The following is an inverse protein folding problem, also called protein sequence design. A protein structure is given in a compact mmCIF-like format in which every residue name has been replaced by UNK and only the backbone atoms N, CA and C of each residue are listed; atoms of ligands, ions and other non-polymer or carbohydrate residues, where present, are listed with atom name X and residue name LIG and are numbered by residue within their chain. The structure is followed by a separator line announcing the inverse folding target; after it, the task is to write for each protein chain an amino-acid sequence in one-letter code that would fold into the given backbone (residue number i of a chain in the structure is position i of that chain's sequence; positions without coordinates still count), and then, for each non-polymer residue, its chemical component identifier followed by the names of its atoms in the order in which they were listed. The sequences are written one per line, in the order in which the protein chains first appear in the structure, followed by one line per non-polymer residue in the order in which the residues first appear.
data_IF_084058628953
#
_entry.id   IF_084058628953
#
_cell.length_a   1.000
_cell.length_b   1.000
_cell.length_c   1.000
_cell.angle_alpha   90.00
_cell.angle_beta   90.00
_cell.angle_gamma   90.00
#
_symmetry.space_group_name_H-M   'P 1'
#
loop_
_entity.id
_entity.type
_entity.pdbx_description
1 polymer ?
#
# COMPACT_ATOMS: atom_id res chain seq x y z
N UNK A 1 4.53 4.95 -31.20
CA UNK A 1 5.39 5.14 -29.82
C UNK A 1 5.35 4.35 -29.22
N UNK A 2 6.71 4.13 -28.59
CA UNK A 2 7.13 2.46 -27.88
C UNK A 2 6.15 2.48 -26.30
N UNK A 3 5.79 1.12 -26.50
CA UNK A 3 4.76 0.89 -25.01
C UNK A 3 5.20 -0.01 -24.21
N UNK A 4 5.10 0.15 -22.83
CA UNK A 4 5.72 -1.07 -21.83
C UNK A 4 4.66 -2.11 -21.96
N UNK A 5 5.12 -3.27 -22.64
CA UNK A 5 4.21 -5.00 -21.67
C UNK A 5 3.70 -4.58 -20.53
N UNK A 6 2.97 -5.60 -20.30
CA UNK A 6 2.55 -5.92 -18.79
C UNK A 6 3.75 -6.69 -17.67
N UNK A 7 4.28 -6.14 -16.72
CA UNK A 7 5.38 -6.28 -15.90
C UNK A 7 5.64 -5.60 -15.10
N UNK A 8 6.79 -6.14 -13.77
CA UNK A 8 7.32 -5.53 -13.11
C UNK A 8 8.81 -5.32 -13.86
N UNK A 9 9.34 -3.97 -14.08
CA UNK A 9 10.53 -3.52 -14.45
C UNK A 9 11.29 -3.21 -13.79
N UNK A 10 12.89 -3.75 -13.52
CA UNK A 10 13.61 -3.40 -12.86
C UNK A 10 14.34 -2.62 -13.54
N UNK A 11 15.13 -1.71 -12.76
CA UNK A 11 16.64 -0.53 -13.39
C UNK A 11 17.50 -1.78 -13.28
N UNK A 12 18.00 -2.48 -12.63
CA UNK A 12 19.02 -3.43 -12.70
C UNK A 12 18.07 -5.08 -11.69
N UNK A 13 18.65 -6.21 -12.29
CA UNK A 13 18.01 -7.56 -11.79
C UNK A 13 18.61 -7.72 -10.27
N UNK A 14 19.95 -7.34 -10.50
CA UNK A 14 20.49 -8.01 -8.86
C UNK A 14 20.19 -7.40 -7.51
N UNK A 15 20.41 -6.10 -7.66
CA UNK A 15 20.08 -4.82 -6.93
C UNK A 15 19.02 -4.07 -7.18
N UNK A 16 17.66 -3.94 -7.26
CA UNK A 16 16.66 -2.98 -8.00
C UNK A 16 16.96 -1.52 -7.23
N UNK A 17 17.16 -0.70 -7.59
CA UNK A 17 16.89 0.80 -7.06
C UNK A 17 15.58 1.37 -7.38
N UNK A 18 15.00 1.00 -8.55
CA UNK A 18 13.96 1.65 -9.07
C UNK A 18 12.91 -0.15 -9.84
N UNK A 19 11.77 0.15 -9.50
CA UNK A 19 10.74 -0.73 -10.36
C UNK A 19 9.60 0.19 -10.16
N UNK A 20 9.31 -0.21 -11.75
CA UNK A 20 8.03 0.22 -12.00
C UNK A 20 7.27 -0.77 -12.69
N UNK A 21 6.18 -0.93 -12.30
CA UNK A 21 4.58 -1.75 -12.57
C UNK A 21 4.35 -0.97 -14.14
N UNK A 22 3.41 -2.31 -14.82
CA UNK A 22 3.26 -1.51 -15.47
C UNK A 22 2.14 -2.43 -16.33
N UNK A 23 1.09 -1.93 -16.95
CA UNK A 23 -0.20 -2.76 -16.86
C UNK A 23 -1.23 -1.90 -18.01
N UNK A 24 -1.37 -2.85 -19.01
CA UNK A 24 -2.18 -2.07 -20.36
C UNK A 24 -1.70 -0.85 -20.51
N UNK A 25 -0.01 -0.89 -20.92
CA UNK A 25 0.90 0.01 -21.69
C UNK A 25 0.59 0.77 -21.09
N UNK A 26 0.89 1.38 -19.20
CA UNK A 26 0.82 2.45 -18.56
C UNK A 26 1.66 1.77 -17.83
N UNK A 27 2.61 3.09 -16.76
CA UNK A 27 3.21 2.76 -15.96
C UNK A 27 2.09 3.14 -14.64
N UNK A 28 1.44 2.07 -13.68
CA UNK A 28 0.70 2.33 -12.57
C UNK A 28 1.11 2.37 -11.64
N UNK A 29 2.22 2.20 -11.08
CA UNK A 29 2.70 2.73 -10.07
C UNK A 29 4.41 2.57 -10.15
N UNK A 30 5.45 3.60 -9.52
CA UNK A 30 6.60 3.66 -9.43
C UNK A 30 7.56 3.28 -8.02
N UNK A 31 8.20 2.74 -7.84
CA UNK A 31 9.04 2.59 -6.10
C UNK A 31 10.22 2.83 -6.55
N UNK A 32 11.05 3.17 -5.48
CA UNK A 32 12.20 3.35 -5.24
C UNK A 32 12.79 2.45 -3.94
N UNK A 33 13.70 2.48 -4.09
CA UNK A 33 14.74 1.55 -2.98
C UNK A 33 14.82 2.85 -1.71
N UNK A 34 14.58 2.40 -0.30
CA UNK A 34 14.83 3.30 0.50
C UNK A 34 16.03 3.02 1.22
N UNK A 35 16.19 3.83 1.68
CA UNK A 35 17.23 3.41 3.52
C UNK A 35 16.52 2.21 3.91
N UNK A 36 17.40 0.89 3.72
CA UNK A 36 16.80 -0.52 4.85
C UNK A 36 16.15 0.07 6.04
N UNK A 37 16.84 1.15 6.95
CA UNK A 37 16.46 1.32 8.31
C UNK A 37 15.31 2.21 8.38
N UNK A 38 14.38 2.50 7.45
CA UNK A 38 13.42 3.63 7.83
C UNK A 38 11.93 3.00 6.11
N UNK A 39 12.11 1.88 5.58
CA UNK A 39 11.01 1.22 4.90
C UNK A 39 10.44 0.91 5.51
N UNK A 40 9.35 1.10 4.75
CA UNK A 40 7.92 0.52 5.22
C UNK A 40 7.62 -0.98 5.18
N UNK A 41 7.31 -1.34 6.49
CA UNK A 41 7.18 -2.50 6.71
C UNK A 41 8.21 -3.01 7.52
N UNK A 42 9.32 -2.38 7.93
CA UNK A 42 10.79 -2.53 8.88
C UNK A 42 10.29 -2.64 9.96
N UNK A 43 10.80 -3.47 10.88
CA UNK A 43 10.49 -3.98 12.42
C UNK A 43 11.79 -2.85 13.34
N UNK A 44 11.46 -2.32 14.05
CA UNK A 44 12.40 -1.71 15.12
C UNK A 44 12.13 -2.06 16.19
N UNK A 45 13.23 -2.20 16.70
CA UNK A 45 13.20 -1.68 18.24
C UNK A 45 13.02 -0.38 18.88
N UNK A 46 12.16 0.48 18.94
CA UNK A 46 12.30 1.69 19.01
C UNK A 46 12.14 2.08 20.73
N UNK A 47 12.68 3.08 21.00
CA UNK A 47 12.98 3.62 22.42
C UNK A 47 11.86 4.35 22.33
N UNK A 48 11.16 3.86 23.41
CA UNK A 48 9.32 4.90 23.71
C UNK A 48 10.48 6.63 24.45
N UNK A 49 9.93 7.59 24.32
CA UNK A 49 10.52 9.13 24.26
C UNK A 49 9.15 9.96 25.04
N UNK A 50 7.94 9.38 24.65
CA UNK A 50 6.83 10.08 25.39
C UNK A 50 5.49 9.65 25.23
N UNK A 51 4.38 10.08 26.08
CA UNK A 51 2.91 9.34 25.93
C UNK A 51 2.28 10.57 25.78
N UNK A 52 1.17 10.47 24.84
CA UNK A 52 0.07 10.83 24.74
C UNK A 52 -1.48 10.47 24.72
N UNK A 53 -1.57 10.07 26.10
CA UNK A 53 -2.81 9.84 27.08
C UNK A 53 -4.03 9.87 26.10
N UNK A 54 -4.28 11.05 25.94
CA UNK A 54 -5.96 11.92 25.51
C UNK A 54 -5.78 11.75 23.80
N UNK A 55 -4.78 11.49 23.30
CA UNK A 55 -4.69 11.00 21.90
C UNK A 55 -4.38 9.48 21.50
N UNK A 56 -4.14 8.42 22.77
CA UNK A 56 -4.21 7.32 22.58
C UNK A 56 -2.87 7.03 21.48
N UNK A 57 -1.57 8.06 21.86
CA UNK A 57 -0.39 7.07 21.28
C UNK A 57 0.71 7.68 22.02
N UNK A 58 1.69 6.39 21.59
CA UNK A 58 3.07 6.44 22.26
C UNK A 58 3.86 7.55 20.80
N UNK A 59 5.07 8.06 21.45
CA UNK A 59 6.36 8.72 20.70
C UNK A 59 7.47 8.02 20.97
N UNK A 60 8.41 7.65 20.22
CA UNK A 60 9.42 6.92 20.30
C UNK A 60 10.80 7.49 19.20
N UNK A 61 11.85 7.04 18.90
CA UNK A 61 13.04 7.28 18.22
C UNK A 61 13.65 5.95 18.08
N UNK A 62 14.06 5.61 16.47
CA UNK A 62 14.92 4.65 15.96
C UNK A 62 15.93 4.54 16.07
N UNK A 63 16.77 3.68 15.63
CA UNK A 63 18.25 3.58 16.54
C UNK A 63 19.16 4.66 14.91
N UNK A 64 18.61 5.45 14.25
CA UNK A 64 18.47 6.13 13.32
C UNK A 64 18.66 7.49 13.79
N UNK A 65 17.93 7.33 15.00
CA UNK A 65 17.52 8.89 15.23
C UNK A 65 16.04 9.25 15.36
N UNK A 66 15.64 8.80 14.11
CA UNK A 66 14.22 9.47 13.32
C UNK A 66 13.05 9.26 14.84
N UNK A 67 12.39 10.40 14.52
CA UNK A 67 10.91 10.25 15.21
C UNK A 67 10.56 9.31 14.63
N UNK A 68 9.63 8.54 15.63
CA UNK A 68 8.57 7.71 15.31
C UNK A 68 7.12 8.16 16.20
N UNK A 69 6.20 7.62 15.81
CA UNK A 69 4.78 7.82 16.40
C UNK A 69 3.53 6.58 16.13
N UNK A 70 3.09 5.79 16.89
CA UNK A 70 2.01 4.78 16.75
C UNK A 70 0.94 4.83 17.84
N UNK A 71 -0.50 4.30 17.55
CA UNK A 71 -1.28 4.37 18.54
C UNK A 71 -0.94 2.77 19.16
N UNK A 72 -1.86 3.43 20.37
CA UNK A 72 -1.68 2.24 21.79
C UNK A 72 -3.08 1.96 21.61
N UNK A 73 -3.00 0.41 21.73
CA UNK A 73 -4.05 -0.21 22.31
C UNK A 73 -4.52 -0.42 23.76
N UNK A 74 -5.63 -0.52 24.19
CA UNK A 74 -5.89 -0.65 25.64
C UNK A 74 -5.21 0.14 26.56
N UNK A 75 -5.21 -0.30 27.47
CA UNK A 75 -4.34 0.11 28.90
C UNK A 75 -3.05 -0.08 29.34
N UNK A 76 -2.25 -0.62 27.73
CA UNK A 76 -1.08 -1.13 27.68
C UNK A 76 -0.10 0.43 28.90
N UNK A 77 0.78 -0.43 30.17
CA UNK A 77 1.49 0.77 30.98
C UNK A 77 3.14 0.43 30.22
N UNK A 78 3.23 1.31 29.01
CA UNK A 78 4.54 1.54 28.47
C UNK A 78 5.19 2.57 29.04
N UNK A 79 6.30 2.51 29.95
CA UNK A 79 6.87 3.51 30.47
C UNK A 79 7.95 4.20 29.28
N UNK A 80 8.57 5.48 29.80
CA UNK A 80 9.41 6.53 28.60
C UNK A 80 10.62 5.52 29.01
N UNK A 81 11.68 5.39 27.98
CA UNK A 81 12.82 4.93 27.87
C UNK A 81 12.77 3.15 27.65
N UNK A 82 11.71 2.67 27.86
CA UNK A 82 10.99 1.25 27.36
C UNK A 82 11.26 0.98 25.80
N UNK A 83 12.04 -0.40 25.96
CA UNK A 83 12.19 -0.22 24.03
C UNK A 83 11.02 -1.29 24.00
N UNK A 84 10.43 -0.54 22.70
CA UNK A 84 9.35 -1.86 21.85
C UNK A 84 9.52 -1.61 21.04
N UNK A 85 8.74 -3.18 19.90
CA UNK A 85 8.90 -3.66 18.83
C UNK A 85 7.45 -2.58 18.28
N UNK A 86 8.54 -2.19 17.22
CA UNK A 86 7.02 -1.25 16.20
C UNK A 86 7.29 -1.58 14.57
N UNK A 87 6.52 -1.51 13.76
CA UNK A 87 6.30 -2.04 12.35
C UNK A 87 6.10 -0.53 11.96
N UNK A 88 7.18 0.11 11.02
CA UNK A 88 7.01 1.23 9.73
C UNK A 88 5.87 1.09 8.60
N UNK A 89 5.02 2.08 9.05
CA UNK A 89 3.45 1.79 8.52
C UNK A 89 3.55 3.37 7.35
N UNK A 90 3.57 4.27 7.62
CA UNK A 90 3.91 5.30 6.73
C UNK A 90 5.06 6.36 6.87
N UNK A 91 5.78 7.04 5.74
CA UNK A 91 6.33 7.64 6.09
C UNK A 91 6.40 9.26 6.75
N UNK A 92 7.28 9.96 7.33
CA UNK A 92 7.59 11.10 7.70
C UNK A 92 6.50 11.95 6.93
N UNK A 93 5.68 13.28 7.02
CA UNK A 93 5.09 14.45 5.77
C UNK A 93 4.90 15.11 7.18
N UNK A 94 5.45 16.80 6.25
CA UNK A 94 5.30 17.92 6.95
C UNK A 94 5.47 17.68 8.46
N UNK A 95 4.41 18.30 9.09
CA UNK A 95 4.76 18.06 10.77
C UNK A 95 4.65 16.64 11.53
N UNK A 96 4.51 15.50 10.74
CA UNK A 96 4.57 14.20 11.40
C UNK A 96 5.51 13.46 11.47
N UNK A 97 5.72 12.96 12.40
CA UNK A 97 6.92 11.86 12.19
C UNK A 97 6.56 10.60 11.56
N UNK A 98 7.53 9.61 11.34
CA UNK A 98 7.29 8.39 10.63
C UNK A 98 5.80 7.50 11.95
N UNK A 99 5.20 7.10 11.04
CA UNK A 99 3.93 6.36 11.63
C UNK A 99 4.71 4.76 11.92
N UNK A 100 4.11 4.23 12.86
CA UNK A 100 3.72 2.88 12.75
C UNK A 100 2.81 2.24 13.84
N UNK A 101 2.63 0.93 13.99
CA UNK A 101 1.90 0.25 14.74
C UNK A 101 3.11 -0.48 15.62
N UNK A 102 2.26 -0.63 16.77
CA UNK A 102 2.86 -1.33 18.12
C UNK A 102 2.94 -3.01 17.44
N UNK A 103 4.08 -3.31 17.71
CA UNK A 103 4.42 -5.10 17.35
C UNK A 103 5.09 -5.32 16.33
N UNK A 104 5.09 -6.55 15.83
CA UNK A 104 5.94 -7.05 14.38
C UNK A 104 4.58 -7.08 13.80
N UNK A 105 4.21 -6.72 12.94
CA UNK A 105 3.40 -6.69 11.60
C UNK A 105 3.72 -6.89 9.94
N UNK A 106 3.80 -8.28 9.63
CA UNK A 106 4.18 -8.36 8.09
C UNK A 106 2.68 -8.11 7.20
N UNK A 107 3.09 -7.20 6.21
CA UNK A 107 2.02 -7.13 5.61
C UNK A 107 2.00 -7.20 4.60
N UNK A 108 0.99 -8.04 3.49
CA UNK A 108 1.25 -8.30 2.38
C UNK A 108 -0.63 -7.52 1.51
N UNK A 109 -0.58 -7.44 -0.07
CA UNK A 109 -1.82 -7.57 -0.01
C UNK A 109 -2.99 -7.63 0.54
N UNK A 110 -2.83 -9.20 0.58
CA UNK A 110 -4.40 -9.90 0.98
C UNK A 110 -4.66 -10.28 2.35
N UNK A 111 -2.97 -10.47 2.55
CA UNK A 111 -2.89 -10.93 4.21
C UNK A 111 -2.28 -9.89 5.40
N UNK A 112 -2.38 -9.97 6.28
CA UNK A 112 -1.34 -9.23 7.60
C UNK A 112 -0.65 -10.63 8.49
N UNK A 113 0.49 -10.67 8.51
CA UNK A 113 0.76 -11.36 9.50
C UNK A 113 1.38 -10.72 11.06
N UNK A 114 0.65 -10.92 12.00
CA UNK A 114 1.01 -10.17 13.65
C UNK A 114 1.67 -11.21 14.37
N UNK A 115 2.87 -11.13 14.86
CA UNK A 115 3.43 -11.61 15.86
C UNK A 115 2.75 -11.69 17.57
N UNK A 116 2.60 -13.11 17.75
CA UNK A 116 2.19 -12.88 19.17
C UNK A 116 2.74 -13.61 20.34
N UNK A 117 3.89 -13.98 20.31
CA UNK A 117 4.99 -14.38 21.06
C UNK A 117 5.20 -16.01 20.80
N UNK A 118 5.70 -16.82 21.51
CA UNK A 118 5.76 -18.29 21.42
C UNK A 118 4.07 -19.12 21.10
N UNK A 119 3.01 -17.95 21.51
CA UNK A 119 1.71 -18.88 21.42
C UNK A 119 1.34 -19.17 19.79
N UNK A 120 0.83 -20.58 19.37
CA UNK A 120 0.24 -20.77 17.95
C UNK A 120 -0.51 -19.33 17.92
N UNK A 121 -0.50 -19.06 17.09
CA UNK A 121 -1.39 -18.19 16.19
C UNK A 121 -2.45 -18.44 15.50
N UNK A 122 -3.46 -17.36 14.97
CA UNK A 122 -4.89 -17.46 14.86
C UNK A 122 -5.08 -17.27 13.54
N UNK A 123 -6.40 -17.70 12.49
CA UNK A 123 -6.49 -17.23 11.41
C UNK A 123 -7.57 -16.25 11.34
N UNK A 124 -7.98 -14.67 11.19
CA UNK A 124 -8.74 -13.81 11.85
C UNK A 124 -9.45 -13.11 9.73
N UNK A 125 -10.67 -12.81 9.83
CA UNK A 125 -11.03 -11.95 8.35
C UNK A 125 -10.82 -10.64 9.14
N UNK A 126 -10.75 -9.68 8.12
CA UNK A 126 -10.97 -8.27 8.30
C UNK A 126 -12.65 -8.09 8.74
N UNK A 127 -12.70 -7.31 9.73
CA UNK A 127 -14.19 -7.55 9.85
C UNK A 127 -14.77 -6.18 8.63
N UNK A 128 -13.74 -5.79 8.03
CA UNK A 128 -14.46 -5.14 7.26
C UNK A 128 -15.19 -5.76 5.63
N UNK A 129 -14.31 -7.34 6.16
CA UNK A 129 -15.04 -7.95 4.47
C UNK A 129 -16.31 -8.14 4.58
N UNK A 130 -17.00 -7.70 5.45
CA UNK A 130 -18.88 -8.25 5.55
C UNK A 130 -18.95 -9.25 6.21
N UNK A 131 -20.19 -9.73 6.09
CA UNK A 131 -20.93 -11.45 6.30
C UNK A 131 -20.51 -11.92 4.92
N UNK A 132 -19.52 -12.80 5.60
CA UNK A 132 -19.60 -13.89 4.17
C UNK A 132 -20.23 -15.02 3.78
N UNK A 133 -20.96 -15.20 2.94
CA UNK A 133 -21.84 -16.59 3.10
C UNK A 133 -20.84 -18.15 3.58
N UNK A 134 -20.97 -18.39 4.65
CA UNK A 134 -20.24 -19.80 4.96
C UNK A 134 -18.67 -19.05 5.92
N UNK A 135 -18.98 -18.36 6.52
CA UNK A 135 -17.78 -17.57 7.21
C UNK A 135 -17.01 -18.70 7.65
N UNK A 136 -17.47 -19.61 8.44
CA UNK A 136 -16.89 -20.76 9.64
C UNK A 136 -16.13 -21.52 8.39
N UNK A 137 -16.83 -22.10 7.29
CA UNK A 137 -16.36 -23.02 5.95
C UNK A 137 -14.92 -22.57 6.11
N UNK A 138 -14.76 -21.08 5.83
CA UNK A 138 -13.96 -20.33 5.02
C UNK A 138 -12.71 -20.01 5.76
N UNK A 139 -13.11 -19.78 6.93
CA UNK A 139 -11.97 -20.17 8.36
C UNK A 139 -11.48 -21.13 8.33
N UNK A 140 -11.96 -22.42 8.87
CA UNK A 140 -11.65 -23.71 8.38
C UNK A 140 -10.64 -24.05 7.29
N UNK A 141 -11.04 -23.25 6.22
CA UNK A 141 -9.99 -23.85 4.42
C UNK A 141 -8.90 -22.82 5.13
N UNK A 142 -8.74 -21.77 5.33
CA UNK A 142 -8.00 -20.79 5.71
C UNK A 142 -6.86 -20.93 6.77
N UNK A 143 -7.62 -21.60 8.22
CA UNK A 143 -6.65 -22.44 9.02
C UNK A 143 -6.03 -23.43 8.22
N UNK A 144 -6.41 -24.60 7.90
CA UNK A 144 -5.78 -25.45 7.03
C UNK A 144 -4.60 -25.07 6.14
N UNK A 145 -4.50 -24.21 5.57
CA UNK A 145 -3.70 -23.62 4.44
C UNK A 145 -2.66 -22.95 5.26
N UNK A 146 -3.04 -22.17 6.42
CA UNK A 146 -2.16 -21.53 7.26
C UNK A 146 -0.85 -22.32 7.60
N UNK A 147 -1.78 -23.49 8.51
CA UNK A 147 -1.36 -24.41 9.16
C UNK A 147 0.00 -25.15 8.19
N UNK A 148 -0.25 -25.23 6.92
CA UNK A 148 0.74 -25.66 6.13
C UNK A 148 1.85 -25.39 5.54
N UNK A 149 1.87 -23.82 5.19
CA UNK A 149 2.23 -22.80 5.43
C UNK A 149 3.86 -22.53 6.82
N UNK A 150 3.65 -23.15 8.10
CA UNK A 150 4.08 -23.23 9.33
C UNK A 150 3.99 -21.70 10.23
N UNK A 151 2.96 -20.85 9.56
CA UNK A 151 3.11 -19.61 9.81
C UNK A 151 2.53 -19.26 11.66
N UNK A 152 1.36 -20.55 11.21
CA UNK A 152 0.78 -19.99 13.27
C UNK A 152 1.92 -20.11 13.88
N UNK A 153 2.54 -21.91 13.95
CA UNK A 153 4.03 -22.74 14.49
C UNK A 153 4.95 -21.66 14.87
N UNK A 154 4.91 -20.66 14.07
CA UNK A 154 5.97 -19.75 14.40
C UNK A 154 5.66 -18.47 14.74
N UNK A 155 4.18 -18.41 15.31
CA UNK A 155 3.69 -17.86 16.23
C UNK A 155 3.00 -16.37 15.52
N UNK A 156 2.75 -16.81 14.58
CA UNK A 156 1.87 -15.19 14.38
C UNK A 156 0.31 -15.77 13.60
N UNK A 157 -0.15 -14.55 13.98
CA UNK A 157 -1.81 -14.76 13.50
C UNK A 157 -1.40 -14.12 12.25
N UNK A 158 -2.32 -14.96 11.15
CA UNK A 158 -2.70 -13.97 9.75
C UNK A 158 -3.83 -13.33 9.79
N UNK A 159 -3.98 -12.11 9.57
CA UNK A 159 -5.52 -11.74 9.00
C UNK A 159 -5.64 -11.22 7.70
N UNK A 160 -6.57 -11.81 7.05
CA UNK A 160 -6.86 -11.85 5.90
C UNK A 160 -8.17 -10.93 5.64
N UNK A 161 -7.19 -10.19 4.60
CA UNK A 161 -7.44 -8.98 4.25
C UNK A 161 -9.09 -8.63 3.61
N UNK A 162 -9.38 -7.41 3.52
CA UNK A 162 -10.67 -7.15 2.36
C UNK A 162 -10.42 -7.33 1.47
N UNK A 163 -9.26 -6.83 0.82
CA UNK A 163 -8.65 -7.41 -0.70
C UNK A 163 -8.47 -8.94 -1.26
N UNK A 164 -8.69 -9.82 -0.60
CA UNK A 164 -9.04 -11.14 -0.65
C UNK A 164 -10.37 -11.36 -0.96
N UNK A 165 -11.38 -10.66 -0.69
CA UNK A 165 -12.62 -11.35 -1.37
C UNK A 165 -13.21 -10.18 -2.22
N UNK A 166 -13.42 -10.81 -3.41
CA UNK A 166 -14.87 -9.92 -3.92
C UNK A 166 -16.14 -10.09 -3.44
N UNK A 167 -16.75 -8.90 -4.01
CA UNK A 167 -17.74 -8.22 -3.51
C UNK A 167 -19.31 -9.72 -3.19
N UNK A 168 -19.08 -10.20 -1.75
CA UNK A 168 -20.27 -11.43 -1.75
C UNK A 168 -19.91 -12.51 -1.93
N UNK A 169 -18.60 -12.70 -2.54
CA UNK A 169 -18.11 -13.90 -2.97
C UNK A 169 -16.95 -14.81 -1.93
N UNK A 170 -17.42 -15.70 -2.73
CA UNK A 170 -16.35 -16.81 -1.57
C UNK A 170 -15.43 -16.94 -2.32
N UNK A 171 -14.01 -16.67 -1.34
CA UNK A 171 -12.22 -17.51 -1.51
C UNK A 171 -12.75 -18.74 -2.73
N UNK A 172 -11.97 -18.35 -4.24
CA UNK A 172 -11.81 -19.87 -5.08
C UNK A 172 -10.41 -19.74 -4.79
N UNK A 173 -9.87 -21.47 -5.15
CA UNK A 173 -8.84 -21.77 -5.35
C UNK A 173 -7.68 -21.00 -5.76
N UNK A 174 -7.80 -20.22 -6.93
CA UNK A 174 -6.88 -19.20 -7.23
C UNK A 174 -6.28 -18.32 -6.48
N UNK A 175 -7.52 -17.46 -5.36
CA UNK A 175 -7.25 -16.81 -4.30
C UNK A 175 -6.58 -16.71 -3.18
N UNK A 176 -7.04 -18.32 -2.80
CA UNK A 176 -6.25 -19.28 -1.67
C UNK A 176 -5.00 -19.26 -1.76
N UNK A 177 -4.50 -19.98 -3.25
CA UNK A 177 -2.80 -20.03 -4.06
C UNK A 177 -2.19 -18.99 -3.76
N UNK A 178 -2.89 -17.34 -3.87
CA UNK A 178 -2.53 -16.26 -4.11
C UNK A 178 -1.89 -16.37 -2.17
N UNK A 179 -2.90 -16.64 -1.55
CA UNK A 179 -2.63 -16.25 -0.13
C UNK A 179 -1.41 -17.30 0.28
N UNK A 180 -1.54 -18.27 0.10
CA UNK A 180 -0.64 -19.50 0.03
C UNK A 180 1.28 -18.87 -0.01
N UNK A 181 0.76 -18.31 -1.17
CA UNK A 181 2.86 -17.60 -1.76
C UNK A 181 2.81 -16.31 -1.10
N UNK A 182 1.52 -15.50 -0.52
CA UNK A 182 2.25 -14.19 0.25
C UNK A 182 2.59 -14.35 1.40
N UNK A 183 1.89 -15.23 2.23
CA UNK A 183 2.08 -15.71 3.74
C UNK A 183 3.41 -16.49 3.76
N UNK A 184 3.58 -17.49 2.88
CA UNK A 184 4.53 -18.48 2.60
C UNK A 184 5.98 -17.05 2.40
N UNK A 185 5.78 -16.47 1.91
CA UNK A 185 6.76 -15.19 1.01
C UNK A 185 7.05 -14.41 2.32
N UNK A 186 6.14 -14.01 3.07
CA UNK A 186 6.53 -13.19 4.13
C UNK A 186 6.85 -13.94 5.53
N UNK A 187 6.94 -15.19 5.59
CA UNK A 187 7.27 -15.84 6.32
C UNK A 187 8.38 -15.98 6.03
N UNK A 188 9.24 -16.49 4.91
CA UNK A 188 10.79 -16.82 4.67
C UNK A 188 11.34 -15.33 4.05
N UNK A 189 10.42 -14.46 4.21
CA UNK A 189 11.33 -13.02 4.40
C UNK A 189 11.73 -12.78 6.06
N UNK A 190 10.75 -12.78 6.70
CA UNK A 190 10.98 -12.56 8.20
C UNK A 190 12.01 -14.09 8.56
N UNK A 191 11.88 -15.09 8.70
CA UNK A 191 13.01 -16.22 8.75
C UNK A 191 14.36 -16.00 8.25
N UNK A 192 14.65 -15.28 7.23
CA UNK A 192 16.00 -15.06 6.00
C UNK A 192 16.57 -13.81 7.10
N UNK A 193 15.52 -12.84 7.17
CA UNK A 193 16.51 -11.36 7.74
C UNK A 193 16.15 -10.88 8.81
N UNK A 194 15.55 -11.37 9.99
CA UNK A 194 14.98 -11.03 11.39
C UNK A 194 15.99 -11.63 11.93
N UNK A 195 15.92 -10.56 13.51
CA UNK A 195 17.06 -11.22 14.13
C UNK A 195 15.92 -11.77 15.13
N UNK A 196 16.06 -12.59 16.04
CA UNK A 196 15.05 -13.98 16.71
C UNK A 196 14.40 -13.04 17.95
N UNK A 197 13.27 -12.98 17.47
CA UNK A 197 11.73 -12.01 18.56
C UNK A 197 12.70 -12.53 20.09
N UNK A 198 12.86 -13.93 20.35
CA UNK A 198 13.40 -14.27 22.08
C UNK A 198 14.24 -13.26 22.34
N UNK A 199 15.54 -13.04 21.85
CA UNK A 199 16.55 -12.41 21.87
C UNK A 199 15.93 -10.66 22.12
N UNK A 200 15.11 -10.42 21.75
CA UNK A 200 14.40 -8.54 22.03
C UNK A 200 14.02 -8.50 23.75
N UNK A 201 13.93 -9.59 24.71
CA UNK A 201 14.33 -9.47 26.21
C UNK A 201 15.62 -9.11 26.63
N UNK A 202 15.99 -7.67 27.40
CA UNK A 202 16.78 -7.18 27.85
C UNK A 202 17.74 -6.59 27.04
N UNK A 203 17.44 -6.00 25.69
CA UNK A 203 17.89 -4.90 25.03
C UNK A 203 18.28 -3.99 25.77
N UNK A 204 19.48 -3.07 25.68
CA UNK A 204 19.31 -1.70 26.15
C UNK A 204 19.11 -0.41 25.41
N UNK A 205 19.60 -1.29 23.71
CA UNK A 205 19.33 -0.24 22.89
C UNK A 205 18.70 -0.43 21.64
N UNK A 206 18.28 0.97 21.08
CA UNK A 206 17.23 1.18 20.00
C UNK A 206 17.85 0.18 19.08
N UNK A 207 17.30 -0.86 18.05
CA UNK A 207 17.97 -1.58 16.91
C UNK A 207 17.27 -1.43 15.53
N UNK A 208 16.89 -1.90 14.40
CA UNK A 208 16.59 -2.33 13.50
C UNK A 208 16.34 -3.86 13.86
N UNK A 209 15.05 -4.57 13.93
CA UNK A 209 15.04 -6.09 13.81
C UNK A 209 14.84 -7.14 12.71
N UNK A 210 14.64 -5.95 11.45
CA UNK A 210 13.91 -6.99 10.20
C UNK A 210 13.85 -5.71 9.03
N UNK A 211 14.75 -5.24 7.87
CA UNK A 211 14.00 -4.56 6.64
C UNK A 211 13.35 -4.48 6.46
N UNK A 212 12.16 -5.20 6.47
CA UNK A 212 10.91 -5.38 5.38
C UNK A 212 11.71 -6.18 4.19
N UNK A 213 10.41 -6.75 3.18
CA UNK A 213 10.75 -7.58 2.25
C UNK A 213 11.89 -6.52 1.46
N UNK A 214 12.85 -7.17 0.09
CA UNK A 214 13.20 -6.66 -0.55
C UNK A 214 12.42 -6.26 -1.99
N UNK A 215 12.70 -5.15 -2.24
CA UNK A 215 11.34 -4.19 -3.15
C UNK A 215 10.82 -5.16 -3.92
N UNK A 216 11.36 -5.87 -4.99
CA UNK A 216 10.74 -6.87 -6.13
C UNK A 216 10.21 -7.81 -5.18
N UNK A 217 10.23 -8.48 -4.10
CA UNK A 217 9.23 -9.28 -3.17
C UNK A 217 8.16 -8.66 -2.63
N UNK A 218 8.34 -7.47 -2.45
CA UNK A 218 6.90 -6.69 -2.21
C UNK A 218 6.40 -6.56 -2.98
N UNK A 219 6.67 -6.21 -4.31
CA UNK A 219 5.90 -5.84 -5.47
C UNK A 219 5.44 -7.06 -6.14
N UNK A 220 5.85 -8.15 -6.01
CA UNK A 220 5.86 -9.10 -6.66
C UNK A 220 4.08 -9.45 -5.55
N UNK A 221 4.27 -9.50 -4.13
CA UNK A 221 3.02 -9.61 -3.80
C UNK A 221 2.12 -8.82 -3.69
N UNK A 222 2.51 -7.38 -4.45
CA UNK A 222 1.24 -6.45 -4.74
C UNK A 222 0.73 -6.60 -5.95
N UNK A 223 1.35 -7.10 -6.71
CA UNK A 223 0.96 -7.25 -8.42
C UNK A 223 1.86 -8.59 -8.78
N UNK A 224 0.98 -9.74 -8.30
CA UNK A 224 1.27 -11.33 -8.42
C UNK A 224 1.31 -11.90 -9.83
N UNK A 225 0.31 -11.20 -10.70
CA UNK A 225 -0.06 -11.54 -11.95
C UNK A 225 1.23 -11.20 -12.95
N UNK A 226 1.62 -9.76 -12.62
CA UNK A 226 2.43 -9.21 -13.62
C UNK A 226 4.12 -10.05 -13.14
N UNK A 227 4.96 -10.10 -14.12
CA UNK A 227 5.71 -10.93 -14.95
C UNK A 227 7.23 -9.70 -14.42
N UNK A 228 8.18 -10.26 -14.09
CA UNK A 228 9.21 -9.40 -13.91
C UNK A 228 9.91 -9.33 -15.02
N UNK A 229 10.38 -7.96 -15.75
CA UNK A 229 11.47 -7.61 -16.24
C UNK A 229 12.12 -6.74 -16.17
N UNK A 230 13.83 -7.07 -16.76
CA UNK A 230 14.37 -5.45 -17.20
C UNK A 230 14.15 -4.60 -17.49
N UNK A 231 14.27 -3.00 -17.11
CA UNK A 231 14.34 -2.30 -18.12
C UNK A 231 15.32 -2.43 -19.54
N UNK A 232 14.91 -2.11 -20.43
CA UNK A 232 15.87 -1.83 -21.92
C UNK A 232 15.97 0.01 -21.59
N UNK A 233 17.20 0.59 -22.16
CA UNK A 233 17.73 1.87 -23.06
C UNK A 233 16.42 2.42 -22.87
N UNK A 234 15.37 1.93 -23.90
CA UNK A 234 14.47 3.02 -24.11
C UNK A 234 12.92 2.75 -23.12
N UNK A 235 12.84 1.68 -22.84
CA UNK A 235 11.73 1.79 -21.09
C UNK A 235 12.30 2.96 -20.08
N UNK A 236 13.07 3.62 -20.58
CA UNK A 236 13.52 4.92 -19.47
C UNK A 236 12.38 5.59 -20.04
N UNK A 237 12.59 6.02 -21.09
CA UNK A 237 11.88 7.22 -21.71
C UNK A 237 10.27 6.86 -21.12
N UNK A 238 9.93 6.28 -21.35
CA UNK A 238 8.44 5.40 -20.85
C UNK A 238 8.42 6.16 -19.41
N UNK A 239 9.25 5.67 -18.70
CA UNK A 239 9.36 5.83 -17.17
C UNK A 239 9.29 7.51 -16.89
N UNK A 240 10.08 7.67 -17.14
CA UNK A 240 10.31 9.17 -17.29
C UNK A 240 9.20 10.36 -17.59
N UNK A 241 9.04 9.89 -18.88
CA UNK A 241 7.04 10.42 -19.14
C UNK A 241 6.30 10.18 -18.32
N UNK A 242 6.30 9.07 -17.89
CA UNK A 242 5.00 8.77 -16.74
C UNK A 242 5.41 9.34 -15.62
N UNK A 243 6.53 9.93 -15.14
CA UNK A 243 7.05 10.46 -13.61
C UNK A 243 6.49 11.44 -14.03
N UNK A 244 6.95 12.16 -14.90
CA UNK A 244 7.00 13.56 -15.42
C UNK A 244 5.45 14.14 -15.28
N UNK A 245 4.49 13.17 -16.24
CA UNK A 245 3.24 13.87 -16.15
C UNK A 245 2.36 13.43 -14.73
N UNK A 246 2.79 12.46 -14.11
CA UNK A 246 2.70 11.82 -12.60
C UNK A 246 2.44 13.15 -11.91
N UNK A 247 3.87 13.98 -11.46
CA UNK A 247 3.59 15.16 -10.93
C UNK A 247 3.20 16.15 -11.63
N UNK A 248 2.80 16.58 -12.50
CA UNK A 248 2.01 17.39 -13.04
C UNK A 248 0.43 17.55 -12.41
N UNK A 249 -0.21 18.97 -11.57
CA UNK A 249 -1.62 18.61 -11.24
C UNK A 249 -2.64 18.21 -12.45
N UNK A 250 -2.40 18.15 -13.93
CA UNK A 250 -3.18 17.97 -14.93
C UNK A 250 -2.57 16.93 -15.07
N UNK A 251 -3.90 16.28 -15.54
CA UNK A 251 -3.94 14.59 -16.51
C UNK A 251 -4.86 14.39 -17.74
N UNK A 252 -4.75 13.77 -18.75
CA UNK A 252 -5.35 13.93 -19.65
C UNK A 252 -5.64 12.14 -20.18
N UNK A 253 -6.84 11.92 -19.89
CA UNK A 253 -7.30 10.66 -20.19
C UNK A 253 -7.52 9.96 -21.74
N UNK A 254 -7.29 8.91 -21.52
CA UNK A 254 -7.78 8.33 -23.07
C UNK A 254 -8.97 8.62 -24.15
N UNK A 255 -10.10 9.34 -22.83
CA UNK A 255 -11.27 9.83 -23.54
C UNK A 255 -11.24 11.46 -23.72
N UNK A 256 -10.59 11.91 -23.30
CA UNK A 256 -10.20 13.49 -23.74
C UNK A 256 -11.07 14.12 -22.44
N UNK A 257 -10.77 13.42 -21.19
CA UNK A 257 -10.87 13.61 -20.25
C UNK A 257 -10.42 14.52 -19.30
N UNK A 258 -10.58 15.99 -18.63
CA UNK A 258 -9.05 15.89 -17.96
C UNK A 258 -9.53 16.31 -16.78
N UNK A 259 -7.97 15.65 -16.28
CA UNK A 259 -8.30 15.53 -14.46
C UNK A 259 -7.33 16.82 -13.96
N UNK A 260 -7.92 17.19 -13.07
CA UNK A 260 -7.04 18.26 -11.92
C UNK A 260 -7.11 18.00 -10.79
N UNK A 261 -5.93 17.54 -10.27
CA UNK A 261 -5.74 17.06 -9.10
C UNK A 261 -4.83 17.94 -8.01
N UNK A 262 -5.52 18.83 -7.01
CA UNK A 262 -4.62 19.71 -6.65
C UNK A 262 -4.62 19.45 -5.18
N UNK A 263 -3.18 19.29 -4.15
CA UNK A 263 -3.04 18.91 -2.99
C UNK A 263 -3.82 19.89 -2.01
N UNK A 264 -4.47 19.84 -1.31
CA UNK A 264 -4.49 20.91 -0.09
C UNK A 264 -3.83 20.14 1.17
N UNK A 265 -3.59 21.20 2.10
CA UNK A 265 -3.27 20.73 3.49
C UNK A 265 -4.35 19.34 3.71
N UNK A 266 -5.11 19.61 4.26
CA UNK A 266 -6.63 18.52 4.40
C UNK A 266 -6.88 17.39 3.67
N UNK A 267 -6.90 17.51 2.78
CA UNK A 267 -7.86 16.77 1.24
C UNK A 267 -6.79 16.68 -0.23
N UNK A 268 -7.53 16.18 -1.17
CA UNK A 268 -6.67 15.95 -2.23
C UNK A 268 -8.00 16.87 -2.81
N UNK A 269 -7.96 17.31 -3.92
CA UNK A 269 -9.34 17.87 -4.43
C UNK A 269 -9.50 17.24 -5.90
N UNK A 270 -9.81 16.80 -6.50
CA UNK A 270 -9.85 16.27 -8.06
C UNK A 270 -10.66 16.88 -8.96
N UNK A 271 -11.16 17.61 -9.57
CA UNK A 271 -11.80 18.21 -10.49
C UNK A 271 -11.81 16.84 -12.07
N UNK A 272 -12.71 16.99 -12.51
CA UNK A 272 -12.96 16.33 -13.92
C UNK A 272 -13.55 16.80 -14.93
N UNK A 273 -12.82 17.79 -15.73
CA UNK A 273 -13.62 18.20 -17.32
C UNK A 273 -14.14 17.11 -17.90
N UNK A 274 -15.18 16.96 -18.99
CA UNK A 274 -15.18 16.29 -19.79
C UNK A 274 -15.14 17.27 -21.32
N UNK A 275 -14.74 18.28 -21.04
CA UNK A 275 -15.18 19.34 -22.23
C UNK A 275 -14.38 18.65 -24.01
N UNK A 276 -13.19 17.95 -23.62
CA UNK A 276 -12.66 17.41 -24.42
C UNK A 276 -13.16 15.69 -25.42
N UNK A 277 -14.06 15.48 -24.85
CA UNK A 277 -14.34 14.09 -24.76
C UNK A 277 -15.64 14.11 -25.62
N UNK A 278 -16.21 13.51 -26.51
CA UNK A 278 -17.58 12.88 -27.43
C UNK A 278 -18.87 12.38 -26.68
N UNK A 279 -18.10 12.02 -25.41
CA UNK A 279 -19.05 10.51 -25.10
C UNK A 279 -20.00 11.11 -24.39
N UNK A 280 -21.13 10.51 -24.00
CA UNK A 280 -22.27 10.44 -22.49
C UNK A 280 -21.68 10.90 -21.05
N UNK A 281 -22.19 11.28 -20.85
CA UNK A 281 -21.47 11.55 -19.18
C UNK A 281 -21.14 9.97 -18.52
N UNK A 282 -22.15 9.49 -18.58
CA UNK A 282 -22.11 8.20 -17.83
C UNK A 282 -21.17 7.21 -18.60
N UNK A 283 -21.35 7.07 -19.67
CA UNK A 283 -20.27 6.11 -20.64
C UNK A 283 -19.01 6.99 -20.33
N UNK A 284 -18.39 8.63 -20.02
CA UNK A 284 -17.38 8.99 -19.73
C UNK A 284 -16.94 8.61 -18.53
N UNK A 285 -17.85 8.44 -17.34
CA UNK A 285 -17.40 8.65 -16.16
C UNK A 285 -16.65 6.77 -16.39
N UNK A 286 -17.69 5.96 -16.69
CA UNK A 286 -17.05 4.25 -16.23
C UNK A 286 -15.61 4.60 -17.14
N UNK A 287 -15.45 5.03 -18.29
CA UNK A 287 -14.02 5.11 -19.18
C UNK A 287 -12.86 5.56 -18.25
N UNK A 288 -13.53 6.22 -17.47
CA UNK A 288 -12.52 7.39 -16.85
C UNK A 288 -11.76 6.84 -15.06
N UNK A 289 -12.88 6.43 -15.09
CA UNK A 289 -12.96 5.47 -13.26
C UNK A 289 -11.36 4.55 -13.06
N UNK A 290 -11.19 3.71 -13.72
CA UNK A 290 -9.93 3.22 -14.00
C UNK A 290 -9.01 4.06 -14.18
N UNK A 291 -8.93 4.84 -14.68
CA UNK A 291 -7.82 5.94 -14.70
C UNK A 291 -7.48 6.65 -13.55
N UNK A 292 -8.55 7.12 -12.82
CA UNK A 292 -8.47 7.75 -11.51
C UNK A 292 -8.22 7.15 -10.60
N UNK A 293 -8.36 5.69 -10.85
CA UNK A 293 -8.04 4.89 -9.15
C UNK A 293 -6.13 4.74 -9.67
N UNK A 294 -6.09 4.21 -10.88
CA UNK A 294 -4.22 4.49 -11.44
C UNK A 294 -3.53 5.92 -10.78
N UNK A 295 -4.09 6.74 -11.22
CA UNK A 295 -3.66 8.08 -10.70
C UNK A 295 -3.92 8.31 -9.23
N UNK A 296 -4.55 7.95 -8.37
CA UNK A 296 -4.54 7.88 -6.96
C UNK A 296 -2.94 6.96 -6.37
N UNK A 297 -3.38 5.59 -6.95
CA UNK A 297 -1.81 4.81 -7.09
C UNK A 297 -0.60 5.53 -7.19
N UNK A 298 -0.46 5.76 -8.86
CA UNK A 298 0.98 5.89 -9.07
C UNK A 298 1.08 7.00 -8.60
N UNK A 299 1.09 8.36 -8.02
CA UNK A 299 0.58 9.82 -7.70
C UNK A 299 0.77 9.59 -6.00
N UNK A 300 0.57 8.24 -5.44
CA UNK A 300 0.54 7.89 -4.03
C UNK A 300 -0.41 8.74 -3.45
N UNK A 301 -1.68 9.41 -3.66
CA UNK A 301 -2.62 10.30 -2.92
C UNK A 301 -3.06 9.49 -1.82
N UNK A 302 -3.49 10.72 -1.04
CA UNK A 302 -3.38 9.79 0.45
C UNK A 302 -3.81 10.58 1.44
N UNK A 303 -4.99 10.35 2.26
CA UNK A 303 -5.89 10.79 3.07
C UNK A 303 -7.40 11.24 2.45
N UNK A 304 -7.93 12.12 3.10
CA UNK A 304 -9.27 12.33 2.17
C UNK A 304 -8.90 12.77 0.98
N UNK A 305 -9.75 12.58 -0.68
CA UNK A 305 -9.86 12.79 -1.77
C UNK A 305 -11.40 13.19 -1.93
N UNK A 306 -11.94 13.84 -2.30
CA UNK A 306 -12.54 14.22 -3.06
C UNK A 306 -12.96 14.76 -4.32
N UNK A 307 -13.47 14.02 -5.18
CA UNK A 307 -13.57 14.01 -6.73
C UNK A 307 -14.69 14.37 -7.30
N UNK A 308 -14.68 15.95 -7.86
CA UNK A 308 -15.77 16.03 -8.92
C UNK A 308 -16.00 15.02 -10.18
N UNK A 309 -16.95 14.53 -9.91
CA UNK A 309 -17.21 13.64 -11.44
C UNK A 309 -18.30 14.38 -12.79
N UNK A 310 -17.77 14.39 -13.68
CA UNK A 310 -19.13 14.29 -14.67
C UNK A 310 -20.66 13.65 -14.16
N UNK A 311 -20.87 14.75 -14.39
CA UNK A 311 -22.83 14.34 -14.01
C UNK A 311 -23.12 12.80 -14.36
N UNK A 312 -23.67 12.54 -13.14
CA UNK A 312 -24.18 11.37 -13.16
C UNK A 312 -25.37 10.95 -12.04
N UNK A 313 -26.43 11.11 -13.13
CA UNK A 313 -27.38 10.67 -12.80
C UNK A 313 -27.80 9.70 -11.82
N UNK A 314 -29.26 10.56 -10.28
CA UNK A 314 -28.59 9.71 -9.24
C UNK A 314 -29.04 8.23 -9.29
N UNK A 315 -30.21 7.87 -9.85
CA UNK A 315 -30.29 6.09 -9.89
C UNK A 315 -29.46 5.50 -10.48
N UNK A 316 -28.33 5.98 -11.52
CA UNK A 316 -26.75 5.47 -11.54
C UNK A 316 -25.98 5.52 -10.89
N UNK A 317 -25.86 5.83 -9.45
CA UNK A 317 -24.88 6.32 -8.52
C UNK A 317 -24.71 4.87 -7.82
N UNK A 318 -25.27 4.09 -7.45
CA UNK A 318 -25.31 2.64 -7.32
C UNK A 318 -24.16 1.77 -7.79
N UNK A 319 -24.74 2.00 -9.02
CA UNK A 319 -23.75 1.03 -10.04
C UNK A 319 -22.28 1.18 -10.11
N UNK A 320 -22.05 2.77 -10.27
CA UNK A 320 -20.86 3.57 -10.03
C UNK A 320 -19.92 3.05 -8.71
N UNK A 321 -20.77 3.53 -7.76
CA UNK A 321 -20.25 2.84 -6.59
C UNK A 321 -19.70 1.52 -6.08
N UNK A 322 -20.52 0.22 -7.28
CA UNK A 322 -20.28 -0.53 -7.11
C UNK A 322 -18.86 -0.99 -7.88
N UNK A 323 -18.95 -0.59 -9.19
CA UNK A 323 -17.83 -0.47 -9.73
C UNK A 323 -16.56 0.30 -8.88
N UNK A 324 -16.47 1.13 -8.64
CA UNK A 324 -15.67 1.96 -7.24
C UNK A 324 -14.82 0.91 -6.45
N UNK A 325 -15.67 0.15 -5.72
CA UNK A 325 -15.11 -0.65 -4.70
C UNK A 325 -14.43 -2.21 -6.13
N UNK A 326 -14.51 -2.27 -6.99
CA UNK A 326 -14.32 -3.44 -7.31
C UNK A 326 -12.66 -2.58 -7.62
N UNK A 327 -12.42 -1.81 -8.20
CA UNK A 327 -11.32 -1.03 -8.51
C UNK A 327 -10.28 -0.45 -7.30
N UNK A 328 -10.98 -0.57 -6.11
CA UNK A 328 -10.78 -0.01 -4.99
C UNK A 328 -9.52 -1.59 -4.52
N UNK A 329 -9.71 -2.64 -4.74
CA UNK A 329 -8.99 -3.78 -4.50
C UNK A 329 -7.42 -3.83 -5.22
N UNK A 330 -7.22 -3.41 -6.33
CA UNK A 330 -6.19 -3.46 -7.39
C UNK A 330 -5.20 -2.12 -6.48
N UNK A 331 -5.95 -1.39 -5.44
CA UNK A 331 -4.92 -0.30 -5.08
C UNK A 331 -4.46 -1.37 -3.88
N UNK A 332 -3.32 -1.25 -3.07
CA UNK A 332 -2.41 -2.55 -2.29
C UNK A 332 -2.71 -1.32 -1.09
N UNK A 333 -3.58 -0.22 -0.96
CA UNK A 333 -3.83 0.47 0.19
C UNK A 333 -5.57 0.25 0.84
N UNK A 334 -6.40 -0.19 -0.63
CA UNK A 334 -7.08 -0.69 -0.79
C UNK A 334 -8.25 0.74 -0.35
N UNK A 335 -8.39 1.84 -1.29
CA UNK A 335 -9.19 2.79 -0.72
C UNK A 335 -10.50 2.27 0.00
N UNK A 336 -11.35 3.35 0.69
CA UNK A 336 -12.62 4.02 1.70
C UNK A 336 -13.39 4.63 0.74
N UNK A 337 -14.39 4.39 -0.50
CA UNK A 337 -15.21 4.65 -0.90
C UNK A 337 -16.66 5.35 0.47
N UNK A 338 -16.99 6.67 0.73
CA UNK A 338 -18.23 6.66 1.02
C UNK A 338 -19.24 6.99 0.84
N UNK A 339 -19.16 7.01 -1.18
CA UNK A 339 -19.77 7.32 -1.28
C UNK A 339 -20.63 9.15 -1.90
N UNK A 340 -21.56 9.77 -2.24
CA UNK A 340 -21.36 10.39 -3.17
C UNK A 340 -21.82 11.89 -1.95
N UNK A 341 -21.39 12.72 -1.64
CA UNK A 341 -21.70 14.46 -0.77
C UNK A 341 -23.18 14.81 -1.43
N UNK A 342 -23.91 15.37 -0.65
CA UNK A 342 -24.98 15.94 -0.63
C UNK A 342 -24.89 16.70 -2.11
N UNK A 343 -23.53 17.66 -2.07
CA UNK A 343 -23.02 18.73 -3.19
C UNK A 343 -23.02 17.66 -4.45
N UNK A 344 -22.97 16.38 -4.50
CA UNK A 344 -22.51 15.56 -5.59
C UNK A 344 -20.93 15.34 -6.05
N UNK A 345 -20.06 15.31 -5.00
CA UNK A 345 -18.58 14.78 -4.84
C UNK A 345 -18.53 13.63 -4.67
N UNK A 346 -17.65 13.10 -5.36
CA UNK A 346 -17.34 11.46 -4.40
C UNK A 346 -16.15 11.92 -3.45
N UNK A 347 -16.33 11.04 -2.45
CA UNK A 347 -15.73 10.60 -0.91
C UNK A 347 -14.91 9.99 -0.80
N UNK A 348 -13.44 9.71 -0.71
CA UNK A 348 -12.88 8.33 -0.66
C UNK A 348 -11.77 8.55 0.19
N UNK A 349 -11.29 7.75 1.34
CA UNK A 349 -10.08 7.94 2.23
C UNK A 349 -9.18 6.85 1.41
N UNK A 350 -8.03 7.41 1.46
CA UNK A 350 -7.04 6.11 1.12
C UNK A 350 -5.69 6.40 2.43
N UNK A 351 -5.23 5.08 2.93
CA UNK A 351 -4.20 5.10 3.88
C UNK A 351 -2.75 5.44 3.79
N UNK A 352 -2.69 6.58 4.38
CA UNK A 352 -0.80 7.29 4.08
C UNK A 352 -0.19 6.32 4.48
N UNK A 353 0.73 5.71 3.11
CA UNK A 353 2.26 4.87 3.16
C UNK A 353 3.10 6.08 2.90
N UNK A 354 3.82 5.58 1.42
CA UNK A 354 4.76 6.29 0.93
C UNK A 354 4.67 7.88 0.87
N UNK A 355 5.62 8.71 0.61
CA UNK A 355 5.63 10.13 0.26
C UNK A 355 4.64 9.80 -1.01
N UNK A 356 4.38 10.89 -1.14
CA UNK A 356 3.27 11.59 -2.19
C UNK A 356 4.33 11.60 -3.58
N UNK A 357 3.88 11.52 -4.71
CA UNK A 357 5.22 11.15 -5.79
C UNK A 357 6.20 12.26 -6.14
N UNK A 358 5.91 13.49 -6.11
CA UNK A 358 5.96 14.53 -6.06
C UNK A 358 7.00 15.35 -4.86
N UNK A 359 7.38 14.33 -3.38
CA UNK A 359 7.95 14.78 -2.59
C UNK A 359 8.40 13.54 -1.98
N UNK A 360 8.76 12.31 -3.12
CA UNK A 360 9.56 11.38 -3.01
C UNK A 360 10.93 11.48 -3.53
N UNK A 361 12.03 11.95 -2.42
CA UNK A 361 13.30 12.25 -2.82
C UNK A 361 13.93 11.00 -3.44
N UNK A 362 13.77 9.79 -2.86
CA UNK A 362 14.50 8.71 -2.98
C UNK A 362 14.30 8.69 -4.62
N UNK A 363 12.91 8.22 -5.16
CA UNK A 363 12.96 8.13 -6.27
C UNK A 363 13.34 8.98 -7.46
N UNK A 364 12.57 10.61 -6.98
CA UNK A 364 13.09 11.55 -7.71
C UNK A 364 15.03 11.57 -8.02
N UNK A 365 15.81 11.44 -6.74
CA UNK A 365 17.46 10.87 -7.22
C UNK A 365 17.71 9.26 -7.88
N UNK A 366 16.69 9.10 -7.75
CA UNK A 366 17.24 7.37 -9.14
C UNK A 366 16.63 7.69 -10.31
N UNK A 367 15.47 8.47 -10.38
CA UNK A 367 15.22 9.19 -11.96
C UNK A 367 15.71 9.77 -12.48
N UNK A 368 16.54 11.06 -11.87
CA UNK A 368 17.64 11.75 -12.27
C UNK A 368 19.04 11.53 -12.15
N UNK A 369 19.22 10.74 -11.53
CA UNK A 369 20.59 9.62 -11.71
C UNK A 369 20.66 9.01 -13.06
N UNK A 370 19.55 7.97 -13.57
CA UNK A 370 19.28 7.39 -14.71
C UNK A 370 19.01 8.34 -15.98
N UNK A 371 18.67 9.41 -16.16
CA UNK A 371 19.01 10.22 -16.97
C UNK A 371 19.66 11.10 -17.54
N UNK A 372 20.62 11.32 -16.02
CA UNK A 372 21.95 11.41 -16.81
C UNK A 372 23.48 10.32 -17.19
N UNK A 373 22.59 9.02 -16.72
CA UNK A 373 23.56 8.11 -17.02
C UNK A 373 23.54 7.32 -18.64
N UNK A 374 22.33 8.35 -19.21
CA UNK A 374 21.96 8.12 -20.41
C UNK A 374 22.29 8.94 -21.62
N UNK A 375 23.19 9.62 -21.18
CA UNK A 375 23.61 10.59 -21.97
C UNK A 375 25.16 9.80 -22.20
#
# INVERSE_FOLDING_TARGET
MQMLADGLFLDCLDHPRLIAAAFDNRVIDLWAEQDSGERLGAVHLARVTGRFAQHNRLTGQLSSGASVSWPIKGKAKIAEGQLVPVTLIAAARQDKPLQAVGGIELAGRLSVLRWQGEKQGQVYLSRKAGKLRSHDDQITKLTQLCQHTGVLEAGFDVVIRRSAFALGQQLDEAVLALIRDEVTGLLAGWSEQADKPGELSGQAQARLIYPGPLLHRRLKFLYPELPLRQLGENDWQIVHAAYDAAVQPRYESRQGAVFWIEQTRAAVMVDIDSAASKLAPDRLCQLILPELFTQISLRRLSGKILVDLPYIAKNKRSAVLAEIDQLARFDPRYPECFGFTRSGLLELSVRHGRPVLDKDHALQAVIEQAARSGE
#
